data_IF_879426891151
#
_entry.id   IF_879426891151
#
_cell.length_a   1.000
_cell.length_b   1.000
_cell.length_c   1.000
_cell.angle_alpha   90.00
_cell.angle_beta   90.00
_cell.angle_gamma   90.00
#
_symmetry.space_group_name_H-M   'P 1'
#
loop_
_entity.id
_entity.type
_entity.pdbx_description
1 polymer ?
#
# COMPACT_ATOMS: atom_id res chain seq x y z
N UNK A 1 -21.21 -9.23 16.60
CA UNK A 1 -22.96 -8.03 16.50
C UNK A 1 -22.75 -7.74 14.80
N UNK A 2 -23.45 -8.62 13.73
CA UNK A 2 -23.30 -8.24 12.34
C UNK A 2 -24.35 -7.14 12.48
N UNK A 3 -23.24 -5.47 11.86
CA UNK A 3 -24.16 -4.93 11.22
C UNK A 3 -24.84 -4.82 9.54
N UNK A 4 -25.95 -4.86 9.65
CA UNK A 4 -25.90 -5.09 8.01
C UNK A 4 -25.56 -4.22 6.94
N UNK A 5 -25.13 -5.12 6.29
CA UNK A 5 -24.52 -4.20 4.83
C UNK A 5 -25.79 -3.14 4.03
N UNK A 6 -26.49 -1.83 4.39
CA UNK A 6 -27.01 -1.21 3.67
C UNK A 6 -25.68 -0.43 3.01
N UNK A 7 -25.54 -0.34 1.20
CA UNK A 7 -24.93 0.34 0.22
C UNK A 7 -24.61 1.52 1.07
N UNK A 8 -22.63 1.69 1.21
CA UNK A 8 -22.39 2.48 2.21
C UNK A 8 -22.49 4.17 0.85
N UNK A 9 -23.16 5.13 1.76
CA UNK A 9 -23.13 6.59 1.33
C UNK A 9 -21.11 6.33 0.53
N UNK A 10 -21.14 6.85 -0.53
CA UNK A 10 -19.71 6.87 -0.70
C UNK A 10 -19.14 8.15 -0.35
N UNK A 11 -17.71 7.51 0.38
CA UNK A 11 -17.26 8.51 0.97
C UNK A 11 -15.84 9.18 0.53
N UNK A 12 -15.77 10.38 0.48
CA UNK A 12 -14.42 11.30 -0.18
C UNK A 12 -13.44 11.14 0.82
N UNK A 13 -12.64 10.94 0.14
CA UNK A 13 -11.19 11.56 1.22
C UNK A 13 -10.37 11.98 -0.38
N UNK A 14 -10.11 13.21 -0.03
CA UNK A 14 -8.67 14.02 -0.14
C UNK A 14 -7.64 14.75 0.72
N UNK A 15 -6.48 14.63 -0.09
CA UNK A 15 -5.40 14.73 0.28
C UNK A 15 -4.30 16.00 -0.02
N UNK A 16 -4.03 17.07 0.89
CA UNK A 16 -2.79 17.75 -0.09
C UNK A 16 -1.15 16.72 -0.18
N UNK A 17 -0.99 17.18 -1.19
CA UNK A 17 0.69 16.16 -1.40
C UNK A 17 0.82 17.02 -2.29
N UNK A 18 2.62 17.49 -2.29
CA UNK A 18 3.20 17.54 -3.35
C UNK A 18 3.04 17.02 -5.13
N UNK A 19 2.84 18.08 -5.95
CA UNK A 19 3.40 17.70 -7.01
C UNK A 19 4.94 16.78 -7.38
N UNK A 20 4.64 16.24 -7.86
CA UNK A 20 6.00 14.88 -8.24
C UNK A 20 5.97 14.81 -9.67
N UNK A 21 7.19 15.22 -10.10
CA UNK A 21 7.54 15.25 -11.57
C UNK A 21 8.12 13.83 -11.98
N UNK A 22 7.74 13.82 -13.10
CA UNK A 22 8.30 12.19 -14.01
C UNK A 22 8.55 12.55 -15.20
N UNK A 23 9.74 13.76 -15.20
CA UNK A 23 10.38 14.22 -16.63
C UNK A 23 11.60 13.05 -16.83
N UNK A 24 11.44 13.00 -18.18
CA UNK A 24 12.65 12.58 -18.90
C UNK A 24 13.88 13.66 -19.29
N UNK A 25 14.58 13.73 -18.48
CA UNK A 25 15.71 14.69 -18.81
C UNK A 25 16.42 14.57 -20.01
N UNK A 26 16.83 15.57 -20.70
CA UNK A 26 17.32 15.58 -22.00
C UNK A 26 18.41 14.28 -22.56
N UNK A 27 18.99 13.55 -21.15
CA UNK A 27 19.90 12.64 -21.20
C UNK A 27 18.87 11.30 -21.59
N UNK A 28 17.97 11.06 -21.50
CA UNK A 28 16.60 9.95 -21.50
C UNK A 28 16.69 9.28 -19.82
N UNK A 29 17.29 10.45 -19.31
CA UNK A 29 17.16 9.76 -17.58
C UNK A 29 15.99 10.46 -16.80
N UNK A 30 15.06 9.41 -16.55
CA UNK A 30 13.43 9.63 -15.71
C UNK A 30 13.72 9.94 -14.61
N UNK A 31 13.74 10.89 -13.81
CA UNK A 31 13.77 11.03 -12.21
C UNK A 31 12.72 11.37 -11.67
N UNK A 32 12.28 10.54 -10.90
CA UNK A 32 10.86 10.94 -9.80
C UNK A 32 11.68 11.79 -8.52
N UNK A 33 11.04 13.27 -8.79
CA UNK A 33 11.26 14.03 -7.56
C UNK A 33 9.93 14.87 -7.05
N UNK A 34 9.70 15.45 -5.97
CA UNK A 34 9.01 16.40 -5.56
C UNK A 34 9.27 17.28 -6.11
N UNK A 35 8.40 18.35 -6.78
CA UNK A 35 8.49 20.06 -6.84
C UNK A 35 8.15 20.07 -5.49
N UNK A 36 7.92 21.78 -5.38
CA UNK A 36 7.90 22.53 -4.04
C UNK A 36 6.25 22.83 -4.40
N UNK A 37 5.57 23.18 -5.77
CA UNK A 37 3.68 23.12 -5.46
C UNK A 37 3.28 21.50 -4.68
N UNK A 38 2.32 22.22 -4.39
CA UNK A 38 1.42 21.16 -3.69
C UNK A 38 -0.29 21.65 -4.36
N UNK A 39 -0.98 19.92 -4.65
CA UNK A 39 -2.47 20.18 -4.67
C UNK A 39 -2.97 19.33 -4.08
N UNK A 40 -4.16 19.57 -4.34
CA UNK A 40 -5.47 18.58 -3.23
C UNK A 40 -5.83 17.90 -3.86
N UNK A 41 -5.27 16.09 -4.01
CA UNK A 41 -6.02 15.15 -4.84
C UNK A 41 -7.49 14.30 -4.14
N UNK A 42 -8.65 14.03 -4.87
CA UNK A 42 -9.02 13.71 -4.12
C UNK A 42 -9.81 12.40 -4.62
N UNK A 43 -10.49 11.74 -3.67
CA UNK A 43 -10.31 10.63 -4.21
C UNK A 43 -12.18 10.06 -3.61
N UNK A 44 -13.26 8.95 -4.23
CA UNK A 44 -13.56 8.84 -4.04
C UNK A 44 -13.75 7.01 -3.45
N UNK A 45 -15.28 6.60 -3.46
CA UNK A 45 -15.10 5.12 -2.81
C UNK A 45 -14.52 4.85 -1.40
N UNK A 46 -13.86 5.35 -0.67
CA UNK A 46 -12.84 5.10 0.10
C UNK A 46 -14.08 4.93 1.20
N UNK A 47 -13.57 3.59 2.05
CA UNK A 47 -13.33 3.05 3.05
C UNK A 47 -12.52 3.54 4.15
N UNK A 48 -12.93 4.25 5.24
CA UNK A 48 -12.09 4.60 6.40
C UNK A 48 -11.74 4.07 7.75
N UNK A 49 -11.02 3.51 8.52
CA UNK A 49 -10.25 2.72 9.22
C UNK A 49 -9.42 3.82 10.23
N UNK A 50 -9.48 3.73 11.39
CA UNK A 50 -8.69 4.02 12.51
C UNK A 50 -8.37 3.52 13.56
N UNK A 51 -6.88 4.07 14.12
CA UNK A 51 -6.35 3.30 15.54
C UNK A 51 -6.22 4.32 16.22
N UNK A 52 -6.05 4.71 17.39
CA UNK A 52 -5.22 5.23 18.36
C UNK A 52 -4.06 5.00 18.98
N UNK A 53 -3.02 5.85 18.59
CA UNK A 53 -1.53 5.35 18.51
C UNK A 53 -0.98 6.13 20.29
N UNK A 54 -1.40 7.03 20.86
CA UNK A 54 -1.23 7.93 21.97
C UNK A 54 -2.75 8.40 22.59
N UNK A 55 -2.20 8.90 23.66
CA UNK A 55 -3.57 9.84 23.93
C UNK A 55 -4.34 11.32 22.60
N UNK A 56 -2.83 11.12 22.54
CA UNK A 56 -2.78 12.63 20.90
C UNK A 56 -2.70 12.53 20.15
N UNK A 57 -2.68 11.21 19.31
CA UNK A 57 -2.37 10.83 18.20
C UNK A 57 -3.29 9.32 17.75
N UNK A 58 -3.51 10.05 16.47
CA UNK A 58 -4.39 8.51 15.80
C UNK A 58 -3.91 8.15 14.62
N UNK A 59 -3.35 7.33 14.55
CA UNK A 59 -3.47 6.72 13.00
C UNK A 59 -4.74 6.24 12.03
N UNK A 60 -4.72 6.95 11.02
CA UNK A 60 -6.32 6.60 9.93
C UNK A 60 -5.62 6.08 8.63
N UNK A 61 -6.68 4.82 8.42
CA UNK A 61 -6.17 4.32 7.36
C UNK A 61 -7.49 4.12 6.14
N UNK A 62 -7.05 4.63 5.51
CA UNK A 62 -7.99 4.87 3.95
C UNK A 62 -7.71 3.70 3.15
N UNK A 63 -8.46 3.32 2.42
CA UNK A 63 -8.65 2.11 1.53
C UNK A 63 -9.59 1.95 0.30
N UNK A 64 -9.60 2.45 -0.58
CA UNK A 64 -9.95 2.35 -2.26
C UNK A 64 -9.46 0.87 -2.76
N UNK A 65 -10.53 0.78 -4.15
CA UNK A 65 -10.35 0.26 -4.78
C UNK A 65 -11.22 -0.13 -5.96
N UNK A 66 -10.44 0.01 -7.29
CA UNK A 66 -10.97 0.01 -8.76
C UNK A 66 -10.13 -1.96 -9.42
N UNK A 67 -11.77 -1.89 -10.00
CA UNK A 67 -11.73 -2.69 -11.38
C UNK A 67 -10.52 -2.44 -12.35
N UNK A 68 -9.62 -3.06 -12.84
CA UNK A 68 -8.87 -2.85 -13.98
C UNK A 68 -8.57 -3.82 -14.93
N UNK A 69 -8.59 -3.88 -16.06
CA UNK A 69 -7.70 -4.80 -16.99
C UNK A 69 -6.46 -4.94 -16.78
N UNK A 70 -5.95 -6.19 -16.62
CA UNK A 70 -4.49 -6.52 -16.42
C UNK A 70 -4.27 -7.33 -17.40
N UNK A 71 -3.62 -6.68 -18.71
CA UNK A 71 -2.45 -7.38 -19.92
C UNK A 71 -1.91 -8.40 -19.12
N UNK A 72 -1.02 -8.68 -18.08
CA UNK A 72 -0.49 -9.45 -17.91
C UNK A 72 -1.39 -11.12 -17.15
N UNK A 73 -2.34 -11.12 -16.88
CA UNK A 73 -3.14 -11.58 -16.31
C UNK A 73 -4.57 -11.88 -17.36
N UNK A 74 -4.46 -11.03 -18.71
CA UNK A 74 -5.61 -11.18 -19.60
C UNK A 74 -7.22 -11.08 -19.07
N UNK A 75 -7.44 -10.38 -18.13
CA UNK A 75 -8.58 -10.67 -17.54
C UNK A 75 -9.01 -9.03 -16.18
N UNK A 76 -10.10 -8.79 -16.05
CA UNK A 76 -9.99 -8.08 -15.15
C UNK A 76 -9.79 -8.14 -13.80
N UNK A 77 -9.21 -7.67 -13.25
CA UNK A 77 -8.29 -7.41 -11.46
C UNK A 77 -9.19 -6.45 -10.73
N UNK A 78 -9.13 -6.58 -9.73
CA UNK A 78 -9.54 -5.27 -8.49
C UNK A 78 -8.22 -5.29 -7.53
N UNK A 79 -7.51 -4.04 -8.44
CA UNK A 79 -6.67 -3.50 -7.67
C UNK A 79 -7.18 -2.57 -6.19
N UNK A 80 -6.58 -2.91 -5.14
CA UNK A 80 -6.98 -2.25 -3.82
C UNK A 80 -5.62 -1.54 -3.79
N UNK A 81 -5.97 -0.17 -2.85
CA UNK A 81 -5.08 1.06 -2.81
C UNK A 81 -5.19 1.45 -0.91
N UNK A 82 -4.22 1.31 -0.34
CA UNK A 82 -4.55 1.86 1.35
C UNK A 82 -3.37 3.00 1.63
N UNK A 83 -4.07 4.10 2.04
CA UNK A 83 -2.81 5.03 2.26
C UNK A 83 -3.28 5.33 3.84
N UNK A 84 -2.38 6.05 4.71
CA UNK A 84 -2.05 5.28 5.83
C UNK A 84 -1.97 6.97 6.09
N UNK A 85 -2.03 7.99 7.36
CA UNK A 85 -1.63 8.97 7.69
C UNK A 85 -1.89 9.34 9.49
N UNK A 86 -1.12 9.68 9.94
CA UNK A 86 -1.04 10.17 11.62
C UNK A 86 -1.74 11.44 11.89
N UNK A 87 -2.88 11.76 12.65
CA UNK A 87 -3.03 12.94 13.08
C UNK A 87 -2.81 12.79 14.42
N UNK A 88 -2.82 14.49 14.84
CA UNK A 88 -3.38 15.38 16.40
C UNK A 88 -4.38 15.07 16.59
N UNK A 89 -5.10 14.62 17.33
CA UNK A 89 -6.51 14.48 18.14
C UNK A 89 -6.64 15.75 18.40
N UNK A 90 -6.39 16.59 18.41
CA UNK A 90 -6.95 18.10 18.11
C UNK A 90 -6.97 19.42 17.46
N UNK A 91 -6.28 18.41 16.13
CA UNK A 91 -6.59 18.92 14.80
C UNK A 91 -7.99 18.39 13.88
N UNK A 92 -8.47 17.39 14.55
CA UNK A 92 -10.00 16.79 14.19
C UNK A 92 -10.83 17.77 14.85
N UNK A 93 -10.89 18.69 13.38
CA UNK A 93 -12.34 19.68 13.34
C UNK A 93 -13.89 18.84 13.49
N UNK A 94 -14.70 19.55 13.92
CA UNK A 94 -15.79 19.09 14.18
C UNK A 94 -16.89 18.67 12.81
N UNK A 95 -17.61 17.92 12.33
CA UNK A 95 -17.84 18.41 11.01
C UNK A 95 -18.66 19.52 10.76
N UNK A 96 -18.57 19.78 9.25
CA UNK A 96 -18.58 21.05 8.25
C UNK A 96 -18.97 20.94 6.93
N UNK A 97 -20.11 21.76 6.88
CA UNK A 97 -20.37 22.27 5.43
C UNK A 97 -19.76 23.19 5.18
N UNK A 98 -19.31 22.60 3.57
CA UNK A 98 -18.34 23.69 2.90
C UNK A 98 -18.94 23.45 1.39
N UNK A 99 -19.06 24.32 0.75
CA UNK A 99 -18.81 24.74 -0.90
C UNK A 99 -17.38 24.15 -1.37
N UNK A 100 -17.58 23.35 -2.37
CA UNK A 100 -16.02 22.29 -3.09
C UNK A 100 -16.37 22.53 -4.56
N UNK A 101 -15.95 22.30 -5.45
CA UNK A 101 -15.90 22.17 -6.63
C UNK A 101 -15.59 20.36 -6.92
N UNK A 102 -17.08 19.90 -7.83
CA UNK A 102 -16.67 18.79 -7.79
C UNK A 102 -15.63 18.27 -8.95
N UNK A 103 -14.56 17.35 -8.07
CA UNK A 103 -13.70 17.05 -8.94
C UNK A 103 -13.98 15.61 -10.07
N UNK A 104 -13.43 16.64 -11.35
CA UNK A 104 -13.85 15.43 -12.61
C UNK A 104 -12.57 14.91 -12.55
N UNK A 105 -13.04 13.49 -12.99
CA UNK A 105 -12.01 12.41 -13.82
C UNK A 105 -11.26 13.36 -15.16
N UNK A 106 -10.18 13.60 -15.30
CA UNK A 106 -9.73 14.25 -16.15
C UNK A 106 -8.12 14.16 -16.07
N UNK A 107 -7.29 14.25 -16.99
CA UNK A 107 -5.73 14.88 -16.66
C UNK A 107 -5.25 16.23 -16.45
N UNK A 108 -6.40 17.22 -16.65
CA UNK A 108 -5.95 18.50 -16.28
C UNK A 108 -6.31 18.89 -15.52
N UNK A 109 -7.19 18.14 -14.13
CA UNK A 109 -7.64 18.67 -13.05
C UNK A 109 -8.81 19.15 -13.27
N UNK A 110 -9.61 18.91 -14.44
CA UNK A 110 -10.87 20.38 -13.83
C UNK A 110 -12.11 20.35 -13.03
N UNK A 111 -12.40 21.30 -12.49
CA UNK A 111 -13.33 21.40 -11.24
C UNK A 111 -14.86 21.27 -12.50
N UNK A 112 -15.60 20.46 -12.00
CA UNK A 112 -17.28 20.85 -11.94
C UNK A 112 -17.63 21.96 -11.24
N UNK A 113 -19.15 21.65 -11.40
CA UNK A 113 -19.97 22.60 -10.57
C UNK A 113 -19.94 22.79 -9.05
N UNK A 114 -19.84 23.89 -8.52
CA UNK A 114 -19.73 24.27 -7.20
C UNK A 114 -20.88 23.82 -6.40
N UNK A 115 -20.40 22.80 -5.33
CA UNK A 115 -21.42 22.18 -4.29
C UNK A 115 -21.59 22.03 -3.03
N UNK A 116 -22.12 21.62 -1.98
CA UNK A 116 -22.44 21.86 -0.89
C UNK A 116 -21.46 20.35 -0.14
N UNK A 117 -20.50 20.21 0.16
CA UNK A 117 -20.08 18.96 1.29
C UNK A 117 -20.33 19.13 2.54
N UNK A 118 -20.50 17.76 2.90
CA UNK A 118 -20.41 17.65 4.32
C UNK A 118 -18.80 16.88 4.62
N UNK A 119 -17.86 17.55 5.63
CA UNK A 119 -16.34 17.05 5.70
C UNK A 119 -15.95 17.50 7.11
N UNK A 120 -15.17 16.55 7.31
CA UNK A 120 -14.22 16.08 8.36
C UNK A 120 -12.62 16.61 8.09
N UNK A 121 -12.47 17.77 8.63
CA UNK A 121 -11.26 18.29 8.75
C UNK A 121 -10.10 17.40 9.74
N UNK A 122 -9.47 16.10 9.45
CA UNK A 122 -8.41 15.82 9.93
C UNK A 122 -7.32 16.58 10.64
N UNK A 123 -6.57 17.33 9.69
CA UNK A 123 -5.48 18.10 9.76
C UNK A 123 -5.50 18.89 8.35
N UNK A 124 -4.45 20.01 8.39
CA UNK A 124 -4.64 21.06 7.37
C UNK A 124 -4.26 19.80 6.10
N UNK A 125 -3.64 18.96 6.11
CA UNK A 125 -3.93 18.31 4.86
C UNK A 125 -5.18 17.52 4.45
N UNK A 126 -5.44 16.70 5.33
CA UNK A 126 -6.65 16.01 5.37
C UNK A 126 -7.89 16.16 5.30
N UNK A 127 -8.71 15.29 4.40
CA UNK A 127 -10.14 15.45 4.35
C UNK A 127 -10.90 14.51 4.02
N UNK A 128 -12.06 13.99 5.09
CA UNK A 128 -12.92 12.87 4.90
C UNK A 128 -14.38 13.73 4.82
N UNK A 129 -14.83 13.43 3.33
CA UNK A 129 -16.35 14.00 3.12
C UNK A 129 -17.03 12.91 2.23
N UNK A 130 -18.28 14.02 2.11
CA UNK A 130 -19.39 13.38 1.47
C UNK A 130 -20.27 14.73 0.86
N UNK A 131 -20.56 14.34 -0.44
CA UNK A 131 -21.97 15.41 -0.92
C UNK A 131 -23.06 15.89 0.05
N UNK A 132 -23.17 16.78 -0.01
CA UNK A 132 -24.24 17.28 0.86
C UNK A 132 -25.54 16.83 0.13
N UNK A 133 -26.32 15.73 0.58
CA UNK A 133 -28.10 15.74 0.52
C UNK A 133 -29.29 16.82 1.36
N UNK A 134 -28.42 18.12 1.17
CA UNK A 134 -29.64 18.88 2.05
C UNK A 134 -31.16 19.08 1.19
N UNK A 135 -30.87 18.78 -0.07
CA UNK A 135 -31.87 18.79 -1.16
C UNK A 135 -33.32 17.63 -0.73
N UNK A 136 -32.28 16.88 0.05
CA UNK A 136 -34.00 16.10 0.73
C UNK A 136 -33.93 16.04 2.04
N UNK A 137 -33.45 17.45 3.19
CA UNK A 137 -33.61 17.96 4.33
C UNK A 137 -33.09 17.21 5.05
N UNK A 138 -31.85 16.26 4.64
CA UNK A 138 -31.17 15.52 5.57
C UNK A 138 -30.23 16.53 5.85
N UNK A 139 -29.90 16.04 7.44
CA UNK A 139 -28.91 17.20 7.88
C UNK A 139 -27.83 16.60 8.38
N UNK A 140 -26.34 17.09 8.18
CA UNK A 140 -25.18 16.39 8.59
C UNK A 140 -25.36 15.35 9.63
N UNK A 141 -25.83 15.71 10.57
CA UNK A 141 -25.92 14.55 11.89
C UNK A 141 -26.11 13.68 11.26
N UNK A 142 -26.51 13.33 10.47
CA UNK A 142 -27.48 11.71 9.60
C UNK A 142 -26.73 11.08 8.51
N UNK A 143 -25.37 12.37 8.53
CA UNK A 143 -24.51 11.55 7.26
C UNK A 143 -23.16 10.66 8.25
N UNK A 144 -22.99 9.57 6.71
CA UNK A 144 -21.82 8.83 6.94
C UNK A 144 -20.39 9.53 7.90
N UNK A 145 -19.96 10.73 7.15
CA UNK A 145 -18.91 11.76 7.75
C UNK A 145 -19.71 12.04 9.32
N UNK A 146 -20.56 11.82 9.59
CA UNK A 146 -20.69 12.50 11.08
C UNK A 146 -20.81 11.05 11.91
N UNK A 147 -21.12 9.79 11.98
CA UNK A 147 -20.72 9.12 11.65
C UNK A 147 -19.51 8.32 11.70
N UNK A 148 -18.76 8.50 10.89
CA UNK A 148 -17.26 8.19 10.77
C UNK A 148 -16.58 9.18 12.48
N UNK A 149 -16.89 10.99 12.60
CA UNK A 149 -16.63 11.49 13.41
C UNK A 149 -16.87 10.74 14.47
N UNK A 150 -18.05 10.63 14.56
CA UNK A 150 -18.55 10.52 16.26
C UNK A 150 -17.99 8.78 16.75
N UNK A 151 -17.72 7.93 15.76
CA UNK A 151 -17.42 6.48 16.05
C UNK A 151 -15.39 6.89 16.41
N UNK A 152 -14.33 7.99 15.28
CA UNK A 152 -13.82 8.42 15.96
C UNK A 152 -13.30 8.77 17.21
N UNK A 153 -14.39 9.85 17.92
CA UNK A 153 -13.97 10.64 19.23
C UNK A 153 -14.48 9.18 19.67
N UNK A 154 -15.47 8.66 19.65
CA UNK A 154 -15.87 7.26 20.66
C UNK A 154 -14.58 6.56 20.59
N UNK A 155 -13.76 6.74 19.89
CA UNK A 155 -12.51 5.27 19.83
C UNK A 155 -11.41 6.39 20.30
N UNK A 156 -11.64 7.48 20.65
CA UNK A 156 -10.10 8.19 21.59
C UNK A 156 -10.56 8.13 22.72
N UNK A 157 -11.56 8.58 23.23
CA UNK A 157 -12.20 8.34 25.06
C UNK A 157 -11.48 6.51 25.46
N UNK A 158 -10.88 6.03 24.55
CA UNK A 158 -11.04 4.74 25.08
C UNK A 158 -9.36 4.40 25.78
N UNK A 159 -9.33 3.99 26.91
CA UNK A 159 -7.86 3.60 27.38
C UNK A 159 -6.82 2.95 27.01
N UNK A 160 -7.32 1.96 26.28
CA UNK A 160 -6.61 0.57 26.00
C UNK A 160 -5.69 1.30 24.98
N UNK A 161 -4.74 1.06 24.89
CA UNK A 161 -3.54 1.22 23.55
C UNK A 161 -3.80 -0.09 22.42
N UNK A 162 -4.27 0.60 20.97
CA UNK A 162 -4.80 -1.02 20.33
C UNK A 162 -3.25 -1.92 19.94
N UNK A 163 -3.42 -3.04 19.91
CA UNK A 163 -2.10 -4.12 19.66
C UNK A 163 -1.58 -3.86 17.76
N UNK A 164 -0.50 -4.41 17.94
CA UNK A 164 0.15 -4.42 16.41
C UNK A 164 -1.00 -4.89 15.58
N UNK A 165 -1.69 -5.80 15.58
CA UNK A 165 -2.80 -6.65 14.64
C UNK A 165 -4.18 -5.03 14.41
N UNK A 166 -4.13 -4.39 15.18
CA UNK A 166 -5.46 -3.48 15.14
C UNK A 166 -5.14 -2.58 14.35
N UNK A 167 -3.85 -2.54 13.67
CA UNK A 167 -3.66 -1.04 13.17
C UNK A 167 -4.26 -1.24 11.30
N UNK A 168 -4.12 -2.36 10.93
CA UNK A 168 -4.39 -2.82 9.67
C UNK A 168 -5.54 -3.92 9.57
N UNK A 169 -6.53 -3.29 10.29
CA UNK A 169 -7.94 -4.31 9.67
C UNK A 169 -8.92 -4.10 9.02
N UNK A 170 -9.77 -4.89 8.42
CA UNK A 170 -10.28 -5.26 6.96
C UNK A 170 -11.38 -5.93 7.63
N UNK A 171 -12.69 -5.62 7.68
CA UNK A 171 -13.92 -6.29 7.30
C UNK A 171 -13.86 -7.62 6.88
N UNK A 172 -14.50 -8.87 7.48
CA UNK A 172 -14.83 -10.07 6.15
C UNK A 172 -13.72 -10.37 5.69
N UNK A 173 -12.71 -10.28 6.38
CA UNK A 173 -11.55 -11.26 6.17
C UNK A 173 -11.65 -12.78 6.14
N UNK A 174 -11.11 -13.73 5.11
CA UNK A 174 -11.68 -15.02 5.64
C UNK A 174 -10.50 -15.75 6.34
N UNK A 175 -10.83 -16.50 7.64
CA UNK A 175 -9.75 -17.36 8.67
C UNK A 175 -8.94 -17.89 8.09
N UNK A 176 -7.91 -17.36 7.37
CA UNK A 176 -6.76 -18.17 6.72
C UNK A 176 -5.28 -18.37 7.76
N UNK A 177 -5.25 -19.43 8.33
CA UNK A 177 -4.28 -20.20 9.04
C UNK A 177 -2.68 -20.56 8.02
N UNK A 178 -2.72 -19.73 7.07
CA UNK A 178 -1.84 -20.08 6.34
C UNK A 178 -0.90 -18.72 6.66
N UNK A 179 0.36 -18.99 6.90
CA UNK A 179 1.69 -18.11 7.15
C UNK A 179 2.07 -17.66 5.59
N UNK A 180 1.10 -16.69 5.29
CA UNK A 180 1.33 -15.51 3.81
C UNK A 180 0.85 -14.28 4.05
N UNK A 181 2.17 -13.44 3.82
CA UNK A 181 2.42 -12.37 4.27
C UNK A 181 1.64 -11.36 3.34
N UNK A 182 0.94 -10.23 3.68
CA UNK A 182 0.53 -8.80 2.80
C UNK A 182 1.87 -8.20 2.60
N UNK A 183 1.98 -7.99 1.41
CA UNK A 183 2.09 -6.46 0.54
C UNK A 183 1.80 -5.55 0.41
N UNK A 184 2.50 -4.58 0.88
CA UNK A 184 2.11 -3.23 0.20
C UNK A 184 3.46 -2.27 -0.74
N UNK A 185 3.23 -1.72 -1.18
CA UNK A 185 4.23 -1.35 -2.49
C UNK A 185 3.50 0.31 -3.11
N UNK A 186 4.48 1.22 -2.93
CA UNK A 186 3.91 2.58 -3.53
C UNK A 186 3.02 2.40 -4.76
N UNK A 187 2.29 2.86 -5.18
CA UNK A 187 1.12 2.96 -6.21
C UNK A 187 1.71 3.87 -7.13
N UNK A 188 2.70 4.66 -6.70
CA UNK A 188 3.22 5.58 -8.14
C UNK A 188 4.24 4.78 -8.64
N UNK A 189 5.01 3.30 -7.82
CA UNK A 189 5.88 2.97 -8.83
C UNK A 189 5.34 1.82 -9.78
N UNK A 190 4.31 1.94 -10.71
CA UNK A 190 2.88 1.84 -11.70
C UNK A 190 4.43 1.74 -12.82
N UNK A 191 5.34 1.98 -12.67
CA UNK A 191 5.83 2.32 -13.69
C UNK A 191 6.69 0.55 -14.09
N UNK A 192 5.70 -0.14 -14.80
CA UNK A 192 5.98 -1.25 -14.51
C UNK A 192 6.80 -2.28 -13.84
N UNK A 193 6.88 -1.77 -12.60
CA UNK A 193 7.46 -2.33 -11.20
C UNK A 193 6.87 -3.55 -10.17
N UNK A 194 5.17 -3.37 -10.92
CA UNK A 194 4.60 -4.13 -10.15
C UNK A 194 4.98 -5.50 -9.55
N UNK A 195 4.48 -5.87 -8.73
CA UNK A 195 4.69 -7.58 -8.04
C UNK A 195 3.39 -8.26 -9.29
N UNK A 196 4.04 -9.07 -9.81
CA UNK A 196 2.94 -10.15 -10.19
C UNK A 196 2.82 -11.80 -9.39
N UNK A 197 3.84 -12.35 -8.66
CA UNK A 197 3.27 -13.19 -7.79
C UNK A 197 4.31 -13.02 -6.79
N UNK A 198 3.54 -13.77 -5.76
CA UNK A 198 4.01 -13.97 -4.42
C UNK A 198 4.07 -15.58 -4.18
N UNK A 199 5.07 -15.68 -4.44
CA UNK A 199 5.35 -18.10 -3.90
C UNK A 199 5.94 -17.82 -2.01
N UNK A 200 4.97 -18.38 -1.36
CA UNK A 200 5.54 -18.52 -0.02
C UNK A 200 5.49 -19.80 0.06
N UNK A 201 7.01 -20.35 0.31
CA UNK A 201 7.20 -21.74 0.26
C UNK A 201 7.87 -22.20 1.85
N UNK A 202 7.70 -23.38 2.50
CA UNK A 202 7.74 -23.78 4.11
C UNK A 202 9.27 -24.64 3.49
N UNK A 203 10.69 -23.59 4.26
CA UNK A 203 11.53 -24.88 4.19
C UNK A 203 11.57 -25.55 5.00
N UNK A 204 11.03 -24.92 5.79
CA UNK A 204 11.13 -26.25 7.00
C UNK A 204 10.13 -25.93 8.39
N UNK A 205 9.86 -26.41 9.30
CA UNK A 205 9.12 -26.02 10.31
C UNK A 205 8.65 -24.81 10.93
N UNK A 206 10.05 -24.35 10.95
CA UNK A 206 10.01 -22.58 11.75
C UNK A 206 10.67 -21.60 10.34
N UNK A 207 10.84 -22.07 9.38
CA UNK A 207 10.68 -21.07 8.61
C UNK A 207 10.81 -20.95 6.88
N UNK A 208 9.84 -20.25 6.71
CA UNK A 208 9.48 -19.73 4.83
C UNK A 208 10.26 -18.64 4.41
N UNK A 209 9.99 -19.30 3.28
CA UNK A 209 11.24 -18.39 1.88
C UNK A 209 9.56 -17.67 1.29
N UNK A 210 10.03 -16.35 1.06
CA UNK A 210 9.02 -15.74 0.47
C UNK A 210 9.58 -14.83 -0.71
N UNK A 211 9.30 -15.20 -2.09
CA UNK A 211 9.51 -15.34 -3.52
C UNK A 211 8.87 -14.10 -3.80
N UNK A 212 9.01 -12.86 -4.37
CA UNK A 212 8.45 -12.19 -5.09
C UNK A 212 8.84 -11.96 -6.49
N UNK A 213 7.97 -11.80 -7.31
CA UNK A 213 7.91 -12.05 -8.83
C UNK A 213 7.71 -10.70 -9.29
N UNK A 214 8.28 -9.57 -10.34
CA UNK A 214 8.14 -8.49 -10.47
C UNK A 214 7.97 -8.65 -11.95
N UNK A 215 6.93 -7.39 -12.41
CA UNK A 215 6.53 -7.09 -14.03
C UNK A 215 8.37 -6.63 -14.46
N UNK A 216 8.80 -5.72 -13.85
CA UNK A 216 9.85 -5.09 -14.26
C UNK A 216 10.87 -4.55 -13.00
N UNK A 217 11.98 -4.52 -13.20
CA UNK A 217 12.98 -3.07 -12.52
C UNK A 217 13.55 -2.50 -13.05
N UNK A 218 12.71 -1.46 -13.79
CA UNK A 218 13.44 -0.31 -14.20
C UNK A 218 14.28 0.73 -13.07
N UNK A 219 15.33 0.93 -13.02
CA UNK A 219 16.33 1.71 -12.38
C UNK A 219 16.00 3.12 -12.91
N UNK A 220 15.67 4.00 -12.09
CA UNK A 220 15.44 5.32 -12.07
C UNK A 220 16.56 6.68 -12.53
N UNK A 221 17.65 6.03 -12.01
CA UNK A 221 18.99 7.36 -11.74
C UNK A 221 19.97 6.14 -12.90
N UNK A 222 19.96 5.49 -12.95
CA UNK A 222 20.81 4.33 -13.67
C UNK A 222 20.39 3.48 -15.34
N UNK A 223 19.20 4.42 -15.62
CA UNK A 223 18.74 3.72 -17.19
C UNK A 223 19.54 3.36 -18.17
N UNK A 224 20.71 3.33 -18.20
CA UNK A 224 21.93 3.35 -19.19
C UNK A 224 22.52 1.47 -18.56
N UNK A 225 22.35 1.13 -17.30
CA UNK A 225 22.91 0.18 -17.09
C UNK A 225 21.52 -1.04 -16.85
N UNK A 226 20.31 -0.14 -17.22
CA UNK A 226 19.03 -1.16 -17.27
C UNK A 226 19.01 -2.09 -18.57
N UNK A 227 19.48 -1.82 -19.41
CA UNK A 227 19.32 -2.56 -20.46
C UNK A 227 20.70 -3.78 -20.98
N UNK A 228 21.72 -3.08 -20.08
CA UNK A 228 23.15 -4.29 -20.13
C UNK A 228 22.66 -5.41 -18.82
N UNK A 229 22.29 -4.50 -17.83
CA UNK A 229 21.38 -5.83 -16.72
C UNK A 229 20.41 -6.38 -17.14
N UNK A 230 19.59 -6.12 -17.24
CA UNK A 230 18.65 -6.89 -18.73
C UNK A 230 19.19 -7.95 -19.31
N UNK A 231 20.21 -7.17 -20.38
CA UNK A 231 20.71 -8.44 -20.99
C UNK A 231 21.57 -9.03 -20.36
N UNK A 232 22.32 -8.97 -19.41
CA UNK A 232 23.39 -9.81 -18.04
C UNK A 232 22.39 -10.70 -17.31
N UNK A 233 21.04 -10.36 -17.02
CA UNK A 233 19.84 -11.37 -16.22
C UNK A 233 19.92 -12.18 -17.13
N UNK A 234 19.30 -11.66 -18.57
CA UNK A 234 19.36 -12.67 -19.78
C UNK A 234 19.88 -13.80 -19.84
N UNK A 235 21.42 -13.21 -20.42
CA UNK A 235 22.32 -14.18 -20.28
C UNK A 235 22.66 -14.79 -18.84
N UNK A 236 22.62 -14.67 -18.03
CA UNK A 236 23.44 -15.04 -16.43
C UNK A 236 22.02 -16.38 -15.82
N UNK A 237 20.84 -15.84 -16.32
CA UNK A 237 19.92 -16.35 -15.44
C UNK A 237 18.44 -16.67 -16.09
N UNK A 238 18.76 -16.59 -18.21
CA UNK A 238 17.50 -16.63 -18.62
C UNK A 238 16.25 -16.05 -18.27
N UNK A 239 16.20 -15.05 -17.41
CA UNK A 239 15.29 -14.00 -17.63
C UNK A 239 15.10 -12.90 -17.61
N UNK A 240 14.17 -11.99 -18.07
CA UNK A 240 13.98 -10.22 -17.73
C UNK A 240 13.71 -10.37 -16.48
N UNK A 241 12.61 -10.77 -15.94
CA UNK A 241 11.88 -10.12 -14.35
C UNK A 241 12.43 -10.46 -13.44
N UNK A 242 12.66 -9.32 -12.25
CA UNK A 242 12.94 -8.85 -11.09
C UNK A 242 12.38 -9.95 -10.24
N UNK A 243 13.20 -11.00 -9.35
CA UNK A 243 13.07 -11.81 -8.32
C UNK A 243 13.74 -11.04 -6.98
N UNK A 244 13.06 -10.88 -6.05
CA UNK A 244 13.27 -10.96 -4.45
C UNK A 244 13.07 -11.91 -3.74
N UNK A 245 13.84 -12.08 -2.44
CA UNK A 245 13.31 -12.68 -1.38
C UNK A 245 13.53 -12.38 -0.22
N UNK A 246 12.89 -13.08 0.69
CA UNK A 246 13.35 -13.19 2.17
C UNK A 246 12.50 -13.92 2.58
N UNK A 247 13.09 -14.42 3.78
CA UNK A 247 12.52 -15.28 5.20
C UNK A 247 11.85 -14.52 6.49
N UNK A 248 10.84 -15.77 6.72
CA UNK A 248 9.79 -15.44 7.51
C UNK A 248 10.19 -16.84 8.56
N UNK A 249 10.72 -16.59 10.10
CA UNK A 249 10.82 -17.30 10.86
C UNK A 249 9.65 -17.46 11.80
N UNK A 250 9.20 -18.54 11.96
CA UNK A 250 8.31 -18.94 12.99
C UNK A 250 9.04 -20.22 13.86
N UNK A 251 8.02 -19.59 15.31
CA UNK A 251 7.93 -20.09 16.76
C UNK A 251 6.55 -19.94 17.05
N UNK A 252 6.09 -21.72 17.35
CA UNK A 252 4.99 -22.10 18.18
C UNK A 252 3.79 -21.59 16.95
N UNK A 253 4.19 -21.80 15.73
CA UNK A 253 3.82 -21.69 14.57
C UNK A 253 3.07 -20.03 14.36
N UNK A 254 3.51 -19.54 14.61
CA UNK A 254 3.12 -17.94 14.68
C UNK A 254 4.98 -17.56 14.15
N UNK A 255 4.64 -16.18 13.09
CA UNK A 255 5.95 -15.72 12.21
C UNK A 255 6.18 -14.78 13.40
N UNK A 256 7.32 -14.62 13.33
CA UNK A 256 8.20 -13.58 14.85
C UNK A 256 9.07 -12.71 14.27
N UNK A 257 10.10 -13.46 13.46
CA UNK A 257 10.98 -12.52 12.77
C UNK A 257 11.02 -12.44 11.17
N UNK A 258 11.28 -11.36 10.56
CA UNK A 258 11.97 -11.30 8.93
C UNK A 258 13.43 -11.29 8.92
N UNK A 259 13.68 -11.39 7.55
CA UNK A 259 15.40 -11.22 7.20
C UNK A 259 15.40 -11.36 6.10
N UNK A 260 15.71 -9.58 5.49
CA UNK A 260 16.06 -9.57 4.16
C UNK A 260 17.53 -9.54 3.92
N UNK A 261 17.70 -10.24 3.31
CA UNK A 261 19.11 -10.79 2.73
C UNK A 261 19.70 -9.84 1.62
N UNK A 262 20.51 -8.72 2.06
CA UNK A 262 20.73 -7.75 0.78
C UNK A 262 19.77 -6.82 0.05
N UNK A 263 18.41 -6.49 0.82
CA UNK A 263 17.42 -6.56 0.08
C UNK A 263 16.35 -5.48 1.31
N UNK A 264 17.23 -4.72 2.37
CA UNK A 264 16.63 -4.52 3.48
C UNK A 264 16.81 -2.72 3.24
N UNK A 265 15.33 -1.65 3.00
CA UNK A 265 15.47 -0.80 2.83
C UNK A 265 16.32 0.27 3.89
N UNK A 266 15.97 0.93 4.59
CA UNK A 266 16.08 0.78 6.28
C UNK A 266 15.10 2.45 5.84
N UNK A 267 15.44 3.55 5.72
CA UNK A 267 15.26 4.82 5.77
C UNK A 267 14.67 4.97 4.48
N UNK A 268 15.03 4.36 3.51
CA UNK A 268 14.84 4.72 2.07
C UNK A 268 13.63 4.97 1.42
N UNK A 269 13.49 5.95 0.37
CA UNK A 269 12.25 5.86 0.07
C UNK A 269 12.21 5.46 -1.35
N UNK A 270 10.64 5.83 -2.30
CA UNK A 270 11.12 5.28 -3.53
C UNK A 270 11.63 6.13 -4.73
N UNK A 271 12.24 7.52 -4.02
CA UNK A 271 13.43 8.26 -4.58
C UNK A 271 14.81 7.51 -4.89
N UNK A 272 15.12 6.10 -4.35
CA UNK A 272 16.35 5.59 -4.28
C UNK A 272 16.34 3.80 -5.44
N UNK A 273 16.88 3.97 -5.95
CA UNK A 273 17.46 2.97 -6.98
C UNK A 273 18.26 2.01 -6.51
N UNK A 274 19.32 2.57 -5.92
CA UNK A 274 20.91 1.30 -5.54
C UNK A 274 20.49 0.51 -4.14
N UNK A 275 19.23 0.65 -3.17
CA UNK A 275 19.43 0.20 -1.80
C UNK A 275 19.59 -1.24 -1.56
N UNK A 276 20.49 -1.60 -0.90
CA UNK A 276 20.75 -3.11 -0.56
C UNK A 276 21.25 -2.99 1.25
N UNK A 277 20.05 -2.89 1.90
CA UNK A 277 20.21 -2.67 3.35
C UNK A 277 20.68 -4.57 3.88
N UNK A 278 21.33 -4.68 4.93
CA UNK A 278 21.06 -6.04 5.35
C UNK A 278 22.47 -7.23 4.69
N UNK A 279 23.08 -6.13 4.07
CA UNK A 279 24.66 -7.31 3.60
C UNK A 279 25.17 -8.33 4.25
N UNK A 280 24.88 -9.20 4.19
CA UNK A 280 25.68 -10.13 5.06
C UNK A 280 26.95 -9.95 5.47
N UNK A 281 26.83 -9.80 6.96
CA UNK A 281 28.83 -9.31 7.30
C UNK A 281 29.07 -10.65 8.24
N UNK A 282 30.53 -11.28 7.94
CA UNK A 282 30.83 -12.48 8.40
C UNK A 282 30.02 -13.81 8.22
N UNK A 283 29.17 -13.40 6.94
CA UNK A 283 27.91 -15.09 6.51
C UNK A 283 26.36 -14.45 7.70
N UNK A 284 26.18 -13.90 8.56
CA UNK A 284 25.30 -13.43 9.06
C UNK A 284 24.47 -11.78 8.49
N UNK A 285 23.10 -12.59 8.36
CA UNK A 285 22.21 -11.47 7.54
C UNK A 285 21.17 -10.97 9.01
N UNK A 286 20.91 -9.33 9.34
CA UNK A 286 20.26 -9.54 10.77
C UNK A 286 18.65 -9.57 10.45
N UNK A 287 18.05 -9.91 11.67
CA UNK A 287 16.70 -10.14 11.99
C UNK A 287 15.88 -9.58 12.60
N UNK A 288 14.81 -9.15 11.77
CA UNK A 288 13.74 -8.12 12.30
C UNK A 288 12.82 -8.74 12.94
N UNK A 289 11.76 -7.96 14.12
CA UNK A 289 10.98 -8.06 14.30
C UNK A 289 9.50 -7.58 13.69
N UNK A 290 8.76 -8.54 13.60
CA UNK A 290 7.81 -8.09 12.83
C UNK A 290 7.05 -6.85 13.31
N UNK A 291 6.86 -6.18 13.00
CA UNK A 291 6.20 -5.00 13.51
C UNK A 291 4.53 -4.92 13.26
N UNK A 292 4.14 -4.99 12.21
CA UNK A 292 2.76 -5.34 11.83
C UNK A 292 2.31 -6.63 11.13
N UNK A 293 0.58 -6.68 11.61
CA UNK A 293 -0.12 -7.82 11.35
C UNK A 293 -1.49 -7.27 10.38
N UNK A 294 -1.61 -7.90 9.27
CA UNK A 294 -2.86 -7.78 8.66
C UNK A 294 -4.21 -8.63 9.15
N UNK A 295 -5.03 -7.72 10.04
CA UNK A 295 -5.68 -9.02 10.55
C UNK A 295 -5.40 -9.37 12.06
N UNK A 296 -4.52 -10.88 11.62
CA UNK A 296 -4.32 -11.66 12.53
C UNK A 296 -2.86 -12.09 12.81
N UNK A 297 -2.34 -12.67 13.42
CA UNK A 297 -0.65 -13.41 12.92
C UNK A 297 -0.25 -13.92 12.51
N UNK A 298 -1.15 -14.45 11.47
CA UNK A 298 -0.53 -15.42 10.14
C UNK A 298 -0.36 -14.66 9.05
N UNK A 299 -0.63 -13.78 9.15
CA UNK A 299 -0.26 -12.57 7.97
C UNK A 299 0.85 -11.43 7.84
N UNK A 300 2.23 -10.98 8.28
CA UNK A 300 2.80 -10.26 8.51
C UNK A 300 2.90 -9.56 6.97
N UNK A 301 2.73 -7.92 7.34
CA UNK A 301 3.14 -6.81 6.51
C UNK A 301 4.33 -6.89 6.26
N UNK A 302 4.78 -6.39 4.98
CA UNK A 302 5.86 -6.33 4.39
C UNK A 302 5.84 -5.01 3.05
N UNK A 303 6.58 -4.28 3.55
CA UNK A 303 6.61 -2.86 2.90
C UNK A 303 7.60 -2.96 1.37
N UNK A 304 7.08 -2.31 0.45
CA UNK A 304 8.43 -2.52 -0.41
C UNK A 304 8.71 -0.82 -0.64
N UNK A 305 9.61 -0.37 -0.74
CA UNK A 305 10.12 0.85 -0.14
C UNK A 305 10.46 1.75 -1.51
N UNK A 306 11.68 1.03 -1.96
CA UNK A 306 12.00 1.44 -3.03
C UNK A 306 11.66 1.23 -4.19
N UNK A 307 12.72 1.91 -5.32
CA UNK A 307 12.00 1.49 -7.01
C UNK A 307 13.22 -0.14 -7.15
N UNK A 308 14.24 0.01 -6.83
CA UNK A 308 14.96 -1.10 -6.87
C UNK A 308 13.93 -2.27 -5.80
N UNK A 309 12.82 -2.21 -5.48
CA UNK A 309 12.70 -3.35 -4.41
C UNK A 309 12.99 -3.74 -3.36
N UNK A 310 14.05 -2.93 -2.94
CA UNK A 310 14.14 -2.89 -1.14
C UNK A 310 13.10 -2.74 -0.34
N UNK A 311 12.73 -3.86 0.64
CA UNK A 311 11.30 -3.91 1.47
C UNK A 311 12.10 -3.21 3.15
N UNK A 312 11.31 -3.33 3.73
CA UNK A 312 11.37 -3.70 5.34
C UNK A 312 9.96 -3.55 5.70
N UNK A 313 10.16 -4.07 7.56
CA UNK A 313 8.77 -4.09 8.14
C UNK A 313 8.32 -2.58 8.62
N UNK A 314 8.26 -1.81 7.91
CA UNK A 314 7.99 -0.26 7.89
C UNK A 314 7.89 0.26 6.46
N UNK A 315 6.57 1.73 6.83
CA UNK A 315 6.73 2.35 5.44
C UNK A 315 7.58 3.77 5.31
N UNK A 316 8.31 3.70 4.51
CA UNK A 316 8.86 5.00 4.74
C UNK A 316 8.68 5.83 3.83
N UNK A 317 7.05 5.54 2.91
CA UNK A 317 6.46 5.82 2.05
C UNK A 317 4.69 6.48 2.20
N UNK A 318 4.69 7.02 4.13
CA UNK A 318 4.06 7.39 4.25
C UNK A 318 2.79 8.36 3.49
N UNK A 319 3.15 9.26 2.70
CA UNK A 319 2.88 10.12 1.82
C UNK A 319 1.96 9.47 0.79
N UNK A 320 1.95 8.21 0.61
CA UNK A 320 2.15 7.60 -0.89
C UNK A 320 0.69 6.73 -0.85
N UNK A 321 -0.15 6.59 -1.91
CA UNK A 321 -1.14 5.41 -1.90
C UNK A 321 -0.19 4.10 -2.13
N UNK A 322 -0.49 3.17 -1.47
CA UNK A 322 0.16 1.83 -1.41
C UNK A 322 -0.57 0.92 -2.70
N UNK A 323 -0.54 0.18 -3.44
CA UNK A 323 -1.39 -1.24 -3.82
C UNK A 323 -1.19 -1.61 -2.62
N UNK A 324 -2.38 -2.33 -2.63
CA UNK A 324 -2.18 -3.84 -1.16
C UNK A 324 -2.87 -5.09 -1.93
N UNK A 325 -1.46 -6.12 -1.72
CA UNK A 325 -1.62 -7.15 -2.28
C UNK A 325 -1.89 -8.30 -1.33
N UNK A 326 -3.04 -8.61 -1.15
CA UNK A 326 -3.99 -9.76 -0.26
C UNK A 326 -4.07 -10.76 -0.88
N UNK A 327 -3.68 -11.96 -0.06
CA UNK A 327 -3.38 -13.32 -0.65
C UNK A 327 -5.19 -14.35 -0.34
N UNK A 328 -6.03 -13.68 0.03
CA UNK A 328 -6.84 -14.87 -0.51
C UNK A 328 -7.85 -14.27 -1.05
N UNK A 329 -8.20 -12.85 -1.90
CA UNK A 329 -8.93 -12.31 -3.08
C UNK A 329 -8.68 -12.85 -4.40
N UNK A 330 -9.58 -13.43 -4.71
CA UNK A 330 -10.32 -14.18 -5.68
C UNK A 330 -9.71 -13.61 -7.19
N UNK A 331 -10.22 -12.02 -7.12
CA UNK A 331 -9.96 -11.19 -7.94
C UNK A 331 -8.14 -10.29 -8.05
N UNK A 332 -7.75 -10.70 -7.58
CA UNK A 332 -6.75 -10.40 -6.81
C UNK A 332 -5.46 -10.00 -8.31
N UNK A 333 -4.99 -9.06 -8.24
CA UNK A 333 -3.78 -8.32 -9.08
C UNK A 333 -2.83 -9.56 -9.27
N UNK A 334 -2.38 -9.89 -8.31
CA UNK A 334 -1.19 -10.64 -8.16
C UNK A 334 -1.57 -12.34 -8.11
N UNK A 335 -0.28 -13.51 -8.71
CA UNK A 335 -0.61 -14.72 -7.79
C UNK A 335 -0.06 -15.34 -6.86
N UNK A 336 -0.57 -15.63 -6.61
CA UNK A 336 -0.47 -16.71 -4.90
C UNK A 336 -0.07 -18.10 -5.00
N UNK A 337 1.17 -18.69 -4.93
CA UNK A 337 1.52 -19.98 -5.18
C UNK A 337 2.63 -20.24 -4.17
N UNK A 338 3.24 -21.36 -3.74
CA UNK A 338 4.06 -22.37 -2.78
C UNK A 338 5.36 -22.24 -3.85
N UNK A 339 5.75 -21.95 -4.82
CA UNK A 339 7.36 -22.11 -5.26
C UNK A 339 8.08 -21.92 -4.46
N UNK A 340 9.75 -22.89 -4.45
CA UNK A 340 10.43 -22.17 -3.98
C UNK A 340 11.57 -21.69 -4.78
N UNK A 341 12.39 -20.74 -4.20
CA UNK A 341 12.92 -19.48 -5.73
C UNK A 341 13.72 -20.28 -6.53
N UNK A 342 14.11 -21.64 -6.27
CA UNK A 342 14.94 -22.27 -7.28
C UNK A 342 14.03 -22.71 -8.38
N UNK A 343 13.13 -22.62 -8.11
CA UNK A 343 11.86 -23.26 -9.17
C UNK A 343 11.24 -22.33 -10.18
N UNK A 344 11.39 -21.03 -9.53
CA UNK A 344 11.04 -19.85 -10.35
C UNK A 344 12.33 -19.28 -11.36
N UNK A 345 13.34 -19.60 -10.28
CA UNK A 345 14.84 -19.07 -11.73
C UNK A 345 14.61 -20.34 -12.71
N UNK A 346 14.18 -21.12 -13.05
CA UNK A 346 14.02 -22.16 -13.79
C UNK A 346 13.09 -21.62 -15.00
N UNK A 347 11.68 -21.18 -14.46
CA UNK A 347 10.60 -21.25 -15.13
C UNK A 347 10.57 -19.66 -16.11
N UNK A 348 11.35 -18.72 -15.68
CA UNK A 348 11.08 -17.68 -16.36
C UNK A 348 11.31 -17.20 -17.82
N UNK A 349 10.97 -18.33 -18.49
CA UNK A 349 11.21 -18.16 -19.79
C UNK A 349 9.61 -17.66 -20.67
N UNK A 350 9.35 -16.57 -21.51
CA UNK A 350 8.38 -16.36 -21.64
C UNK A 350 7.35 -17.70 -22.67
N UNK A 351 6.92 -18.21 -22.39
CA UNK A 351 5.80 -19.01 -23.30
C UNK A 351 4.98 -18.27 -24.11
N UNK A 352 5.41 -17.69 -25.82
CA UNK A 352 5.00 -17.24 -26.64
C UNK A 352 3.49 -18.17 -26.39
N UNK A 353 2.51 -17.48 -25.86
CA UNK A 353 1.25 -17.91 -26.35
C UNK A 353 0.17 -17.19 -26.87
#
# INVERSE_FOLDING_TARGET
MNLPITEFSIIWFSHIENIYDAELKLSQKKSFHWTEDSQMWDWDNCRITWVKRSEKELRVVVRSSKMVYSESRKKEVKIKYMYGFDVTVDNIEYPQVEKYREPIENKEKKYGQLRERWVIKMSKDYYIWQWSLNENGQSIENSEVFKIYKAIMKSIEKTALPTKKNIFLVENVPNDNRIIPVIYQPAIDSWKNFVREVHCHKVSENEYEVTLLFENEHLRKHGKLDILYRLFRFFRYGRVTDIESFKIFVDKEKPTSLQFKGIFSCEFTVEYDNIHGDKPHCGKTPIHDIKYYFNEDMHPIIFINTANHAMSVHDTNHKLWKWEYIPWEKDSAVIYDKKPRSQIDKFSWPKND
#
